data_IF_347347294145
#
_entry.id   IF_347347294145
#
_cell.length_a   1.000
_cell.length_b   1.000
_cell.length_c   1.000
_cell.angle_alpha   90.00
_cell.angle_beta   90.00
_cell.angle_gamma   90.00
#
_symmetry.space_group_name_H-M   'P 1'
#
loop_
_entity.id
_entity.type
_entity.pdbx_description
1 polymer ?
#
# COMPACT_ATOMS: atom_id res chain seq x y z
N UNK A 1 20.96 11.97 -19.22
CA UNK A 1 21.97 11.39 -18.19
C UNK A 1 20.56 10.90 -17.30
N UNK A 2 20.54 9.40 -16.62
CA UNK A 2 19.75 9.43 -15.93
C UNK A 2 20.57 8.78 -14.56
N UNK A 3 20.60 10.29 -13.42
CA UNK A 3 21.35 10.41 -11.86
C UNK A 3 20.39 9.43 -11.38
N UNK A 4 21.08 8.30 -10.47
CA UNK A 4 20.70 7.74 -9.50
C UNK A 4 20.76 8.58 -8.83
N UNK A 5 19.75 8.84 -8.04
CA UNK A 5 20.24 10.00 -6.66
C UNK A 5 19.07 11.04 -5.91
N UNK A 6 17.82 11.02 -6.89
CA UNK A 6 16.77 11.95 -6.53
C UNK A 6 15.45 10.85 -6.28
N UNK A 7 14.85 11.29 -4.82
CA UNK A 7 13.51 10.39 -4.25
C UNK A 7 12.46 10.39 -5.24
N UNK A 8 12.47 10.68 -5.91
CA UNK A 8 11.59 9.98 -6.80
C UNK A 8 11.29 9.60 -8.00
N UNK A 9 11.88 7.96 -8.42
CA UNK A 9 12.09 7.27 -9.42
C UNK A 9 10.57 6.90 -10.20
N UNK A 10 10.63 7.68 -11.07
CA UNK A 10 8.86 7.05 -12.10
C UNK A 10 9.20 5.55 -12.76
N UNK A 11 7.93 5.26 -12.47
CA UNK A 11 8.29 4.14 -13.39
C UNK A 11 9.04 4.32 -14.76
N UNK A 12 8.53 5.12 -15.39
CA UNK A 12 9.69 5.42 -16.69
C UNK A 12 10.97 5.44 -16.41
N UNK A 13 11.50 6.29 -15.58
CA UNK A 13 13.01 6.02 -15.65
C UNK A 13 13.33 4.85 -15.33
N UNK A 14 12.47 4.20 -14.38
CA UNK A 14 13.05 2.25 -13.99
C UNK A 14 13.00 1.79 -15.46
N UNK A 15 11.88 1.65 -15.95
CA UNK A 15 11.75 0.87 -17.04
C UNK A 15 11.93 1.24 -18.27
N UNK A 16 12.82 2.85 -18.90
CA UNK A 16 13.70 3.56 -19.80
C UNK A 16 15.13 2.88 -19.23
N UNK A 17 15.41 2.35 -17.91
CA UNK A 17 17.08 2.19 -18.07
C UNK A 17 17.05 0.51 -18.05
N UNK A 18 15.65 -0.48 -18.18
CA UNK A 18 15.86 -1.53 -18.03
C UNK A 18 16.17 -2.33 -19.07
N UNK A 19 17.12 -3.25 -19.60
CA UNK A 19 17.72 -4.24 -20.63
C UNK A 19 16.18 -4.73 -21.30
N UNK A 20 15.96 -4.91 -22.84
CA UNK A 20 14.87 -5.14 -23.66
C UNK A 20 14.72 -6.76 -22.88
N UNK A 21 15.48 -7.74 -22.93
CA UNK A 21 15.60 -8.82 -21.95
C UNK A 21 14.82 -8.81 -20.64
N UNK A 22 15.09 -8.08 -19.84
CA UNK A 22 14.63 -8.14 -18.41
C UNK A 22 13.34 -7.41 -18.76
N UNK A 23 12.70 -6.47 -19.63
CA UNK A 23 11.47 -5.62 -19.88
C UNK A 23 10.50 -7.06 -20.44
N UNK A 24 11.29 -8.22 -21.22
CA UNK A 24 10.44 -9.45 -21.51
C UNK A 24 10.20 -10.45 -20.36
N UNK A 25 10.94 -10.26 -19.26
CA UNK A 25 11.05 -11.25 -18.33
C UNK A 25 9.21 -10.29 -17.08
N UNK A 26 8.94 -9.32 -17.51
CA UNK A 26 7.71 -8.60 -16.64
C UNK A 26 6.92 -8.71 -17.76
N UNK A 27 6.77 -9.28 -19.05
CA UNK A 27 5.85 -9.62 -20.01
C UNK A 27 5.11 -10.49 -20.32
N UNK A 28 6.42 -11.55 -20.45
CA UNK A 28 6.79 -12.98 -20.86
C UNK A 28 6.17 -14.01 -19.48
N UNK A 29 6.75 -13.50 -18.41
CA UNK A 29 6.32 -14.29 -17.00
C UNK A 29 5.43 -14.84 -16.96
N UNK A 30 4.33 -14.74 -18.71
CA UNK A 30 2.65 -14.66 -18.35
C UNK A 30 2.25 -16.20 -18.63
N UNK A 31 2.91 -17.04 -19.41
CA UNK A 31 2.40 -18.02 -19.70
C UNK A 31 3.04 -19.26 -19.25
N UNK A 32 3.07 -20.24 -18.37
CA UNK A 32 3.29 -21.21 -17.91
C UNK A 32 3.30 -21.25 -16.52
N UNK A 33 3.51 -20.56 -15.63
CA UNK A 33 3.15 -20.75 -14.16
C UNK A 33 2.33 -19.51 -13.59
N UNK A 34 1.28 -20.56 -12.75
CA UNK A 34 0.39 -19.71 -11.61
C UNK A 34 1.26 -18.73 -10.67
N UNK A 35 1.69 -17.51 -10.75
CA UNK A 35 1.52 -16.61 -9.39
C UNK A 35 1.32 -14.76 -9.91
N UNK A 36 -0.03 -13.97 -9.59
CA UNK A 36 -0.22 -12.75 -9.90
C UNK A 36 1.52 -12.08 -8.61
N UNK A 37 2.28 -11.86 -9.51
CA UNK A 37 3.78 -11.39 -8.65
C UNK A 37 3.96 -9.84 -8.44
N UNK A 38 3.15 -9.18 -8.76
CA UNK A 38 2.75 -7.61 -8.90
C UNK A 38 1.78 -7.27 -9.19
N UNK A 39 1.62 -6.08 -7.95
CA UNK A 39 0.07 -5.56 -8.12
C UNK A 39 0.31 -4.19 -8.51
N UNK A 40 -0.54 -3.32 -9.04
CA UNK A 40 -0.46 -1.82 -9.35
C UNK A 40 -0.95 -1.57 -8.88
N UNK A 41 -0.83 0.27 -7.68
CA UNK A 41 -2.17 0.35 -6.99
C UNK A 41 -1.70 1.97 -7.54
N UNK A 42 -2.86 2.98 -7.57
CA UNK A 42 -2.93 4.61 -7.76
C UNK A 42 -3.08 4.96 -8.95
N UNK A 43 -2.26 4.53 -9.50
CA UNK A 43 -1.79 4.35 -11.19
C UNK A 43 -1.56 5.71 -11.78
N UNK A 44 -1.24 7.07 -11.24
CA UNK A 44 -1.17 8.10 -11.48
C UNK A 44 0.53 8.19 -11.46
N UNK A 45 1.19 9.10 -12.38
CA UNK A 45 2.46 9.53 -12.08
C UNK A 45 2.86 9.89 -10.67
N UNK A 46 2.30 10.54 -9.96
CA UNK A 46 2.80 10.47 -8.29
C UNK A 46 1.65 9.96 -7.77
N UNK A 47 1.47 10.44 -6.68
CA UNK A 47 1.00 10.60 -5.24
C UNK A 47 0.53 11.96 -5.08
N UNK A 48 -0.25 12.68 -5.28
CA UNK A 48 -0.47 13.96 -5.72
C UNK A 48 -1.02 14.43 -4.16
N UNK A 49 -0.82 15.52 -3.94
CA UNK A 49 -1.58 16.09 -2.69
C UNK A 49 -3.07 16.51 -2.95
N UNK A 50 -3.74 17.04 -2.02
CA UNK A 50 -5.22 16.99 -2.31
C UNK A 50 -6.04 17.94 -1.47
N UNK A 51 -4.76 18.96 -0.97
CA UNK A 51 -5.22 20.29 -0.62
C UNK A 51 -5.34 21.49 -1.55
N UNK A 52 -3.62 21.38 -2.22
CA UNK A 52 -3.39 22.42 -2.63
C UNK A 52 -3.29 22.44 -4.21
N UNK A 53 -3.80 21.27 -5.02
CA UNK A 53 -3.85 20.53 -5.92
C UNK A 53 -4.89 20.97 -6.93
N UNK A 54 -4.75 21.77 -8.07
CA UNK A 54 -6.01 21.74 -8.97
C UNK A 54 -6.23 20.74 -9.53
N UNK A 55 -7.99 19.97 -9.40
CA UNK A 55 -7.96 18.86 -10.00
C UNK A 55 -7.87 18.86 -11.44
N UNK A 56 -7.57 19.93 -12.14
CA UNK A 56 -7.27 19.69 -13.74
C UNK A 56 -5.35 18.90 -13.78
N UNK A 57 -5.09 19.85 -13.01
CA UNK A 57 -3.75 18.50 -12.73
C UNK A 57 -3.61 17.78 -12.51
N UNK A 58 -4.41 17.11 -11.15
CA UNK A 58 -4.68 15.47 -10.70
C UNK A 58 -5.26 14.89 -11.92
N UNK A 59 -5.95 15.33 -12.91
CA UNK A 59 -6.62 14.80 -13.89
C UNK A 59 -5.51 14.51 -14.73
N UNK A 60 -4.90 15.25 -15.55
CA UNK A 60 -3.37 15.29 -15.69
C UNK A 60 -2.42 14.28 -15.93
N UNK A 61 -1.80 14.11 -14.40
CA UNK A 61 -0.88 13.15 -13.81
C UNK A 61 -1.55 11.69 -13.82
N UNK A 62 -2.67 11.75 -13.71
CA UNK A 62 -3.54 10.26 -13.78
C UNK A 62 -3.91 9.29 -15.03
N UNK A 63 -3.96 10.50 -15.79
CA UNK A 63 -4.32 10.30 -17.39
C UNK A 63 -2.70 9.65 -17.56
N UNK A 64 -1.65 10.62 -17.25
CA UNK A 64 -0.40 10.08 -17.96
C UNK A 64 -0.07 8.65 -17.46
N UNK A 65 -0.07 8.33 -15.96
CA UNK A 65 0.49 7.46 -15.05
C UNK A 65 -0.86 6.20 -16.20
N UNK A 66 -1.74 6.19 -15.76
CA UNK A 66 -2.63 5.20 -16.89
C UNK A 66 -2.06 4.78 -18.19
N UNK A 67 -2.09 6.00 -18.94
CA UNK A 67 -1.50 5.58 -20.47
C UNK A 67 -0.11 4.54 -20.69
N UNK A 68 0.64 4.95 -19.70
CA UNK A 68 1.88 4.08 -19.19
C UNK A 68 1.58 3.32 -18.98
N UNK A 69 0.86 3.02 -18.37
CA UNK A 69 0.91 1.63 -17.36
C UNK A 69 -0.09 0.89 -18.36
N UNK A 70 -0.95 0.91 -19.09
CA UNK A 70 -1.77 0.24 -20.44
C UNK A 70 -0.62 0.03 -21.54
N UNK A 71 0.09 0.84 -21.89
CA UNK A 71 0.80 0.86 -23.01
C UNK A 71 2.18 -0.32 -22.60
N UNK A 72 2.31 -0.29 -21.36
CA UNK A 72 3.36 -1.64 -20.57
C UNK A 72 2.82 -2.65 -20.50
N UNK A 73 1.73 -2.84 -20.11
CA UNK A 73 0.84 -3.83 -19.42
C UNK A 73 -0.26 -4.13 -19.63
N UNK A 74 -0.75 -3.46 -20.66
CA UNK A 74 -2.60 -3.70 -21.64
C UNK A 74 -3.14 -3.75 -20.74
N UNK A 75 -4.38 -4.30 -20.58
CA UNK A 75 -5.72 -4.15 -19.58
C UNK A 75 -5.02 -4.55 -18.26
N UNK A 76 -4.14 -5.54 -18.20
CA UNK A 76 -4.30 -5.84 -16.81
C UNK A 76 -3.19 -4.88 -16.04
N UNK A 77 -2.91 -3.62 -16.65
CA UNK A 77 -1.80 -2.52 -15.69
C UNK A 77 -2.63 -1.63 -15.32
N UNK A 78 -4.04 -1.38 -15.31
CA UNK A 78 -4.92 -0.57 -15.53
C UNK A 78 -4.90 -0.90 -13.76
N UNK A 79 -5.15 -0.25 -12.50
CA UNK A 79 -4.75 -0.02 -11.17
C UNK A 79 -6.33 -0.34 -10.74
N UNK A 80 -7.01 -1.16 -10.15
CA UNK A 80 -8.16 -1.02 -9.18
C UNK A 80 -8.29 0.01 -7.99
N UNK A 81 -7.10 0.26 -7.05
CA UNK A 81 -7.24 0.15 -5.83
C UNK A 81 -6.57 1.39 -5.99
N UNK A 82 -7.07 2.84 -5.45
CA UNK A 82 -6.20 3.99 -5.38
C UNK A 82 -5.59 4.12 -3.99
N UNK A 83 -4.01 4.36 -3.77
CA UNK A 83 -3.26 4.73 -2.60
C UNK A 83 -2.43 6.05 -2.10
N UNK A 84 -3.48 6.59 -1.39
CA UNK A 84 -3.08 7.49 -0.95
C UNK A 84 -2.95 7.58 0.79
N UNK A 85 -1.19 7.36 0.78
CA UNK A 85 -0.86 7.22 2.04
C UNK A 85 -0.35 8.50 2.64
N UNK A 86 0.22 9.09 1.80
CA UNK A 86 1.10 10.30 2.26
C UNK A 86 0.65 11.54 2.16
N UNK A 87 -0.56 12.09 1.54
CA UNK A 87 -1.39 13.33 1.76
C UNK A 87 -1.15 13.62 2.75
N UNK A 88 -1.07 15.21 3.01
CA UNK A 88 -1.30 15.72 4.70
C UNK A 88 -2.99 16.24 4.15
N UNK A 89 -4.01 15.18 4.54
CA UNK A 89 -5.44 15.04 4.69
C UNK A 89 -6.22 14.58 3.25
N UNK A 90 -7.08 14.50 3.34
CA UNK A 90 -8.07 14.08 2.30
C UNK A 90 -9.24 14.81 1.88
N UNK A 91 -9.35 15.12 0.32
CA UNK A 91 -10.17 15.77 -0.24
C UNK A 91 -11.20 14.85 -0.74
N UNK A 92 -12.89 15.64 -0.67
CA UNK A 92 -14.39 14.89 -1.21
C UNK A 92 -14.17 14.55 -2.93
N UNK A 93 -13.14 15.56 -3.54
CA UNK A 93 -12.86 15.48 -5.15
C UNK A 93 -12.37 14.36 -5.34
N UNK A 94 -11.05 14.27 -4.83
CA UNK A 94 -10.02 13.37 -5.20
C UNK A 94 -11.35 12.23 -5.21
N UNK A 95 -11.51 11.99 -3.79
CA UNK A 95 -12.90 10.08 -3.59
C UNK A 95 -13.41 10.36 -4.95
N UNK A 96 -13.99 11.63 -5.68
CA UNK A 96 -14.95 11.66 -6.74
C UNK A 96 -14.14 11.06 -7.91
N UNK A 97 -12.80 12.05 -8.24
CA UNK A 97 -12.14 11.46 -9.40
C UNK A 97 -11.94 9.93 -9.26
N UNK A 98 -11.37 9.48 -8.26
CA UNK A 98 -10.90 7.95 -7.98
C UNK A 98 -12.35 7.21 -8.78
N UNK A 99 -13.37 7.26 -8.32
CA UNK A 99 -14.83 6.86 -8.47
C UNK A 99 -14.87 6.76 -10.02
N UNK A 100 -14.53 7.85 -10.45
CA UNK A 100 -15.11 8.11 -11.98
C UNK A 100 -13.96 7.39 -12.89
N UNK A 101 -12.93 7.31 -12.50
CA UNK A 101 -11.50 6.74 -13.26
C UNK A 101 -11.24 5.24 -12.94
N UNK A 102 -12.56 4.66 -12.20
CA UNK A 102 -12.47 3.07 -12.15
C UNK A 102 -11.72 2.54 -11.25
N UNK A 103 -11.54 3.34 -9.98
CA UNK A 103 -11.05 2.75 -8.92
C UNK A 103 -12.07 1.95 -7.74
N UNK A 104 -12.32 1.48 -7.70
CA UNK A 104 -13.40 1.18 -6.78
C UNK A 104 -13.23 0.89 -4.79
N UNK A 105 -12.04 0.81 -4.62
CA UNK A 105 -11.38 1.07 -3.55
C UNK A 105 -10.28 2.25 -3.35
N UNK A 106 -10.05 2.66 -2.11
CA UNK A 106 -9.28 4.07 -2.14
C UNK A 106 -8.56 3.95 -0.13
N UNK A 107 -7.86 2.75 -0.35
CA UNK A 107 -6.71 2.57 0.43
C UNK A 107 -6.40 4.41 1.61
N UNK A 108 -7.16 5.01 2.03
CA UNK A 108 -6.51 6.07 2.49
C UNK A 108 -6.15 6.58 3.74
N UNK A 109 -5.35 7.01 4.49
CA UNK A 109 -4.29 8.03 5.83
C UNK A 109 -5.36 8.65 6.17
N UNK A 110 -6.28 8.51 6.93
CA UNK A 110 -6.78 9.36 7.93
C UNK A 110 -5.73 10.12 8.50
N UNK A 111 -5.50 11.48 8.68
CA UNK A 111 -4.25 11.73 9.87
C UNK A 111 -4.66 11.99 10.93
N UNK A 112 -3.79 11.13 11.99
CA UNK A 112 -3.88 10.93 13.27
C UNK A 112 -4.60 12.80 14.17
N UNK A 113 -3.99 13.74 13.26
CA UNK A 113 -4.45 15.06 13.46
C UNK A 113 -6.23 15.09 13.95
N UNK A 114 -7.04 13.85 13.26
CA UNK A 114 -8.28 14.13 13.53
C UNK A 114 -9.01 12.81 14.60
N UNK A 115 -7.36 12.48 15.38
CA UNK A 115 -7.71 11.76 16.18
C UNK A 115 -7.33 12.65 17.70
N UNK A 116 -6.89 13.98 17.64
CA UNK A 116 -6.30 14.74 18.63
C UNK A 116 -7.51 15.81 18.51
N UNK A 117 -8.47 15.98 18.16
CA UNK A 117 -9.69 16.90 18.62
C UNK A 117 -9.95 16.49 19.89
N UNK A 118 -10.58 17.08 20.76
CA UNK A 118 -11.05 16.88 22.08
C UNK A 118 -12.34 16.63 21.94
N UNK A 119 -13.07 16.43 23.15
CA UNK A 119 -13.93 14.74 22.86
C UNK A 119 -15.45 16.20 22.68
N UNK A 120 -15.61 16.36 21.21
CA UNK A 120 -17.30 16.67 20.91
C UNK A 120 -17.48 14.87 20.09
N UNK A 121 -18.10 14.97 21.07
CA UNK A 121 -19.14 13.28 21.08
C UNK A 121 -19.72 12.69 19.60
N UNK A 122 -19.06 12.49 18.73
CA UNK A 122 -19.25 11.48 17.65
C UNK A 122 -18.71 10.11 18.08
N UNK A 123 -19.37 9.13 18.74
CA UNK A 123 -18.90 8.13 19.14
C UNK A 123 -18.56 7.29 17.89
N UNK A 124 -17.40 7.44 17.20
CA UNK A 124 -17.26 6.35 16.55
C UNK A 124 -16.43 4.96 16.80
N UNK A 125 -17.14 4.64 17.12
CA UNK A 125 -17.00 2.54 17.55
C UNK A 125 -15.48 2.50 17.12
N UNK A 126 -15.16 1.82 17.68
CA UNK A 126 -13.83 0.96 17.65
C UNK A 126 -14.03 0.12 15.90
N UNK A 127 -15.14 0.12 15.75
CA UNK A 127 -15.33 -0.74 14.19
C UNK A 127 -15.34 0.50 12.91
N UNK A 128 -14.80 1.62 13.46
CA UNK A 128 -14.85 2.42 11.71
C UNK A 128 -13.48 2.56 11.31
N UNK A 129 -13.06 2.12 10.89
CA UNK A 129 -11.60 1.11 10.41
C UNK A 129 -11.71 1.41 8.82
N UNK A 130 -13.12 1.08 8.16
CA UNK A 130 -13.87 1.08 7.07
C UNK A 130 -15.23 2.43 7.13
N UNK A 131 -14.84 3.54 6.31
CA UNK A 131 -15.94 4.27 6.14
C UNK A 131 -16.77 4.42 4.78
N UNK A 132 -17.55 4.82 4.72
CA UNK A 132 -17.96 4.92 3.13
C UNK A 132 -18.24 6.46 2.74
N UNK A 133 -17.33 7.20 1.54
CA UNK A 133 -17.49 7.97 1.13
C UNK A 133 -18.58 8.15 0.50
N UNK A 134 -19.52 9.47 0.34
CA UNK A 134 -20.48 10.08 -0.68
C UNK A 134 -19.92 11.07 -1.21
N UNK A 135 -19.78 11.35 -2.36
CA UNK A 135 -19.59 12.68 -3.07
C UNK A 135 -21.23 13.01 -3.50
N UNK A 136 -21.42 13.90 -3.36
CA UNK A 136 -22.89 14.75 -3.64
C UNK A 136 -22.76 15.04 -4.75
N UNK A 137 -21.56 14.87 -5.98
CA UNK A 137 -21.83 15.14 -7.02
C UNK A 137 -22.04 14.49 -7.86
N UNK A 138 -22.53 13.27 -7.40
CA UNK A 138 -23.45 11.58 -8.33
C UNK A 138 -23.80 10.72 -7.40
N UNK A 139 -24.57 10.63 -7.90
CA UNK A 139 -25.71 9.30 -6.49
C UNK A 139 -25.09 8.02 -7.20
N UNK A 140 -24.01 8.14 -7.39
CA UNK A 140 -23.59 6.90 -8.09
C UNK A 140 -22.01 6.12 -7.85
N UNK A 141 -21.04 7.02 -6.60
CA UNK A 141 -20.30 6.78 -6.54
C UNK A 141 -20.14 6.63 -5.16
N UNK A 142 -19.99 5.25 -4.73
CA UNK A 142 -19.61 4.54 -3.13
C UNK A 142 -18.22 3.87 -3.36
N UNK A 143 -17.94 4.59 -2.29
CA UNK A 143 -16.04 4.13 -2.01
C UNK A 143 -16.15 3.27 -0.53
N UNK A 144 -15.52 2.80 -0.30
CA UNK A 144 -14.57 2.22 1.13
C UNK A 144 -13.40 2.62 1.20
N UNK A 145 -13.68 4.21 2.01
CA UNK A 145 -12.01 4.10 2.53
C UNK A 145 -11.47 2.84 3.62
N UNK A 146 -10.20 2.12 3.44
CA UNK A 146 -9.99 1.55 4.22
C UNK A 146 -8.76 2.14 5.73
N UNK A 147 -8.97 2.23 6.79
CA UNK A 147 -8.31 3.96 7.54
C UNK A 147 -6.83 2.50 8.06
N UNK A 148 -5.50 3.03 7.54
CA UNK A 148 -4.30 2.11 8.34
C UNK A 148 -3.95 2.30 9.56
N UNK A 149 -4.17 1.12 10.45
CA UNK A 149 -3.80 1.18 11.92
C UNK A 149 -2.40 2.41 12.37
N UNK A 150 -1.59 1.84 11.23
CA UNK A 150 -0.52 2.45 12.01
C UNK A 150 0.30 2.91 10.92
N UNK A 151 -0.01 4.21 10.71
CA UNK A 151 0.28 4.95 9.33
C UNK A 151 -0.24 4.52 8.28
N UNK A 152 0.88 3.86 7.35
CA UNK A 152 1.62 3.10 6.22
C UNK A 152 3.17 2.23 6.92
N UNK A 153 3.46 2.01 7.75
CA UNK A 153 4.25 1.62 8.30
C UNK A 153 4.05 -0.12 8.96
N UNK A 154 5.24 -0.75 8.83
CA UNK A 154 4.66 -2.20 9.97
C UNK A 154 4.28 -2.08 11.09
N UNK A 155 3.61 -2.68 11.85
CA UNK A 155 3.61 -3.20 13.71
C UNK A 155 4.87 -3.24 14.15
N UNK A 156 5.01 -2.82 15.32
CA UNK A 156 6.23 -2.22 16.02
C UNK A 156 6.81 -3.02 15.96
N UNK A 157 8.22 -3.94 15.81
CA UNK A 157 9.20 -4.88 16.20
C UNK A 157 8.87 -6.03 14.93
N UNK A 158 8.14 -6.01 13.71
CA UNK A 158 8.06 -6.82 12.37
C UNK A 158 8.97 -5.42 11.16
N UNK A 159 9.99 -4.96 11.58
CA UNK A 159 10.62 -4.59 10.19
C UNK A 159 11.62 -5.27 10.09
N UNK A 160 11.93 -5.82 9.00
CA UNK A 160 12.74 -6.60 7.98
C UNK A 160 13.68 -6.27 7.27
N UNK A 161 13.38 -4.68 7.02
CA UNK A 161 14.25 -3.91 5.81
C UNK A 161 15.97 -3.43 6.45
N UNK A 162 16.41 -3.13 5.52
CA UNK A 162 18.11 -2.70 6.16
C UNK A 162 18.19 -1.38 7.05
N UNK A 163 17.13 -0.68 6.76
CA UNK A 163 16.54 0.43 8.00
C UNK A 163 16.45 -0.11 8.86
N UNK A 164 15.95 -0.98 9.32
CA UNK A 164 15.45 -1.25 10.44
C UNK A 164 16.15 -2.17 10.83
N UNK A 165 16.15 -1.93 12.66
CA UNK A 165 17.00 -2.56 13.76
C UNK A 165 16.20 -3.97 13.95
N UNK A 166 14.81 -4.41 14.29
CA UNK A 166 14.08 -5.24 14.60
C UNK A 166 14.77 -6.61 14.29
N UNK A 167 14.94 -7.51 15.00
CA UNK A 167 15.18 -8.73 15.08
C UNK A 167 14.74 -9.83 14.13
N UNK A 168 15.45 -10.26 13.51
CA UNK A 168 15.18 -10.90 12.30
C UNK A 168 14.16 -12.37 12.77
N UNK A 169 13.54 -13.13 12.30
CA UNK A 169 12.77 -14.30 12.76
C UNK A 169 13.95 -15.71 12.50
N UNK A 170 14.26 -15.76 13.91
CA UNK A 170 15.32 -17.25 13.97
C UNK A 170 14.29 -18.53 14.24
N UNK A 171 13.93 -19.28 13.60
CA UNK A 171 13.48 -21.04 13.26
C UNK A 171 14.30 -22.14 13.60
N UNK A 172 15.86 -21.56 13.70
CA UNK A 172 16.56 -22.96 14.34
C UNK A 172 16.58 -23.34 15.76
N UNK A 173 17.24 -24.86 16.25
CA UNK A 173 16.47 -24.67 17.15
C UNK A 173 17.58 -24.66 18.85
N UNK A 174 18.18 -23.25 18.34
CA UNK A 174 19.37 -22.52 19.35
C UNK A 174 18.43 -21.96 19.98
N UNK A 175 19.35 -21.09 21.18
CA UNK A 175 18.70 -20.48 22.24
C UNK A 175 18.33 -19.50 21.71
N UNK A 176 18.51 -18.59 20.40
CA UNK A 176 18.07 -17.84 20.18
C UNK A 176 16.96 -17.43 19.66
N UNK A 177 16.40 -18.50 19.42
CA UNK A 177 14.91 -18.91 18.69
C UNK A 177 13.73 -18.03 19.14
N UNK A 178 13.45 -17.12 18.36
CA UNK A 178 12.39 -16.28 18.29
C UNK A 178 11.07 -16.25 17.97
N UNK A 179 10.93 -17.22 17.66
CA UNK A 179 9.72 -17.75 16.79
C UNK A 179 8.31 -17.37 17.63
N UNK A 180 8.21 -17.83 18.73
CA UNK A 180 6.84 -17.65 19.86
C UNK A 180 6.91 -16.14 20.04
N UNK A 181 7.78 -15.43 20.30
CA UNK A 181 7.50 -13.86 20.78
C UNK A 181 6.70 -12.96 19.12
N UNK A 182 7.90 -13.42 17.88
CA UNK A 182 7.68 -12.63 16.71
C UNK A 182 5.63 -12.62 16.51
N UNK A 183 5.18 -14.21 16.34
CA UNK A 183 4.13 -14.74 15.94
C UNK A 183 2.71 -14.06 17.05
N UNK A 184 3.23 -14.25 18.19
CA UNK A 184 2.75 -13.45 19.48
C UNK A 184 2.48 -11.84 18.99
N UNK A 185 3.30 -11.41 18.60
CA UNK A 185 3.60 -10.03 18.58
C UNK A 185 2.56 -9.43 17.42
N UNK A 186 2.46 -10.46 16.21
CA UNK A 186 1.70 -10.30 15.11
C UNK A 186 0.19 -10.68 15.20
N UNK A 187 -0.17 -11.67 16.13
CA UNK A 187 -1.39 -12.04 16.26
C UNK A 187 -1.80 -11.08 17.17
N UNK A 188 -1.25 -10.28 17.91
CA UNK A 188 -1.51 -8.63 19.15
C UNK A 188 -1.93 -7.72 18.12
N UNK A 189 -0.80 -7.48 16.93
CA UNK A 189 -1.54 -6.74 15.50
C UNK A 189 -2.56 -6.62 15.06
N UNK A 190 -2.67 -8.16 14.47
CA UNK A 190 -3.77 -9.09 14.21
C UNK A 190 -5.19 -8.20 14.41
N UNK A 191 -4.93 -8.47 16.40
CA UNK A 191 -6.17 -8.43 16.88
C UNK A 191 -6.85 -6.95 16.90
N UNK A 192 -6.29 -6.12 15.91
CA UNK A 192 -7.34 -4.64 15.75
C UNK A 192 -8.85 -4.92 15.48
N UNK A 193 -9.56 -4.21 16.03
CA UNK A 193 -11.00 -4.35 15.18
C UNK A 193 -10.80 -3.45 14.03
N UNK A 194 -11.73 -5.03 13.03
CA UNK A 194 -12.02 -4.34 11.85
C UNK A 194 -13.43 -5.20 11.42
N UNK A 195 -14.43 -4.50 10.72
CA UNK A 195 -15.88 -4.86 11.05
C UNK A 195 -15.89 -6.56 10.49
N UNK A 196 -14.95 -6.44 9.56
CA UNK A 196 -14.34 -7.64 8.87
C UNK A 196 -13.56 -8.57 9.14
N UNK A 197 -13.78 -10.09 9.12
CA UNK A 197 -12.34 -10.82 9.91
C UNK A 197 -11.31 -10.61 8.57
N UNK A 198 -11.24 -9.85 7.90
CA UNK A 198 -9.84 -9.23 7.47
C UNK A 198 -9.37 -7.95 7.68
N UNK A 199 -7.90 -8.25 7.79
CA UNK A 199 -7.26 -7.00 7.79
C UNK A 199 -6.07 -6.63 6.87
N UNK A 200 -6.26 -5.35 6.79
CA UNK A 200 -5.08 -5.02 6.09
C UNK A 200 -3.58 -4.01 6.52
N UNK A 201 -2.34 -4.95 6.85
CA UNK A 201 -1.30 -5.14 7.24
C UNK A 201 -0.52 -4.25 6.13
N UNK A 202 0.65 -3.22 6.72
CA UNK A 202 1.00 -2.61 5.83
C UNK A 202 2.86 -2.56 6.22
N UNK A 203 3.12 -3.79 4.83
CA UNK A 203 4.66 -4.54 5.70
C UNK A 203 5.88 -3.03 4.94
N UNK A 204 5.67 -2.62 4.72
CA UNK A 204 6.85 -1.48 4.28
C UNK A 204 6.90 0.46 4.79
N UNK A 205 7.99 0.81 4.54
CA UNK A 205 7.88 2.51 4.86
C UNK A 205 8.64 3.03 3.50
N UNK A 206 8.68 4.39 3.65
CA UNK A 206 10.05 5.10 2.90
C UNK A 206 10.83 4.47 2.75
N UNK A 207 11.02 4.32 1.42
CA UNK A 207 12.28 3.51 0.58
C UNK A 207 12.58 2.19 1.12
N UNK A 208 11.81 1.76 1.40
CA UNK A 208 12.02 -0.02 2.16
C UNK A 208 12.27 -0.63 0.62
N UNK A 209 12.45 -2.18 0.62
CA UNK A 209 12.76 -2.55 0.15
C UNK A 209 14.00 -2.50 -1.22
N UNK A 210 15.08 -2.07 -0.98
CA UNK A 210 16.28 -1.58 -1.34
C UNK A 210 16.78 -2.80 -1.61
N UNK A 211 16.74 -4.07 -0.51
CA UNK A 211 17.22 -5.31 -0.45
C UNK A 211 15.47 -5.86 0.27
N UNK A 212 15.09 -6.12 -1.18
CA UNK A 212 13.80 -6.94 -0.62
C UNK A 212 13.95 -8.28 0.40
N UNK A 213 15.03 -9.04 -0.74
CA UNK A 213 15.22 -10.13 0.40
C UNK A 213 14.75 -10.32 1.69
N UNK A 214 15.67 -9.53 2.30
CA UNK A 214 15.46 -8.96 3.76
C UNK A 214 14.22 -9.43 4.38
N UNK A 215 13.23 -9.06 3.78
CA UNK A 215 11.70 -8.75 3.98
C UNK A 215 10.74 -10.19 3.83
N UNK A 216 11.15 -10.69 2.66
CA UNK A 216 10.64 -11.57 2.11
C UNK A 216 11.19 -13.02 3.25
N UNK A 217 12.40 -13.41 2.93
CA UNK A 217 12.89 -14.03 3.80
C UNK A 217 11.91 -14.31 5.41
N UNK A 218 12.12 -13.13 5.79
CA UNK A 218 11.45 -13.14 7.25
C UNK A 218 9.51 -12.96 7.21
N UNK A 219 9.40 -12.99 6.33
CA UNK A 219 7.91 -12.92 6.27
C UNK A 219 7.12 -14.13 6.27
N UNK A 220 7.88 -14.79 5.05
CA UNK A 220 8.16 -16.44 4.85
C UNK A 220 7.78 -17.49 5.67
N UNK A 221 9.08 -16.98 6.76
CA UNK A 221 8.88 -17.34 8.28
C UNK A 221 7.72 -17.39 8.86
N UNK A 222 7.39 -16.09 9.10
CA UNK A 222 6.54 -15.66 9.79
C UNK A 222 5.00 -16.39 9.13
N UNK A 223 4.73 -16.30 8.33
CA UNK A 223 3.22 -16.38 7.51
C UNK A 223 3.24 -18.46 7.89
N UNK A 224 4.76 -18.94 7.23
CA UNK A 224 4.83 -20.45 8.25
C UNK A 224 3.73 -20.71 8.80
N UNK A 225 4.82 -20.10 10.34
CA UNK A 225 4.76 -20.15 11.75
C UNK A 225 3.45 -19.89 12.41
N UNK A 226 2.80 -18.51 11.63
CA UNK A 226 1.61 -17.74 12.05
C UNK A 226 0.44 -19.26 11.68
N UNK A 227 0.80 -19.46 10.23
CA UNK A 227 -0.28 -20.70 9.98
C UNK A 227 -0.11 -21.62 10.92
N UNK A 228 0.76 -22.14 11.01
CA UNK A 228 0.75 -23.78 11.96
C UNK A 228 -0.09 -23.55 13.84
N UNK A 229 -0.15 -22.23 13.88
CA UNK A 229 -1.09 -21.89 14.91
C UNK A 229 -2.35 -22.20 14.83
N UNK A 230 -3.15 -21.74 13.89
CA UNK A 230 -4.36 -21.45 13.56
C UNK A 230 -4.85 -22.83 13.34
#
# INVERSE_FOLDING_TARGET
>A
ECFWGDPGVSPECFWGAVPPRMAGAGRGGLVGVTLSVFGLVGGGWCMNDEAAAHYGGVLEQLGLGRRFLRRLFGRCGTPRVAWQIDPFGHSREMAATFAQVGDPEIPALLDPVQRVQPPCVCPLSPLAGEVTWLSLVTRLSRLSPGILPNMYNPPPGLCWDQLCSDPPVVDGDGPERNVDSVVTSFLRAAAQQYRTRHILMTMGSDFHYENAHLWFKNLDKLIAHANARV
#
